data_IF_595044912415
#
_entry.id   IF_595044912415
#
_cell.length_a   1.000
_cell.length_b   1.000
_cell.length_c   1.000
_cell.angle_alpha   90.00
_cell.angle_beta   90.00
_cell.angle_gamma   90.00
#
_symmetry.space_group_name_H-M   'P 1'
#
loop_
_entity.id
_entity.type
_entity.pdbx_description
1 polymer ?
#
# COMPACT_ATOMS: atom_id res chain seq x y z
N UNK A 1 24.73 -31.05 -27.85
CA UNK A 1 25.93 -30.80 -27.91
C UNK A 1 25.18 -29.12 -27.02
N UNK A 2 26.21 -29.28 -25.87
CA UNK A 2 25.55 -27.70 -24.74
C UNK A 2 25.95 -26.36 -25.80
N UNK A 3 25.23 -25.65 -25.09
CA UNK A 3 25.65 -24.06 -24.83
C UNK A 3 26.40 -23.32 -26.17
N UNK A 4 25.68 -21.89 -26.05
CA UNK A 4 26.04 -20.71 -26.05
C UNK A 4 24.93 -20.22 -25.73
N UNK A 5 24.67 -19.40 -24.21
CA UNK A 5 23.84 -18.44 -24.04
C UNK A 5 24.35 -17.03 -23.99
N UNK A 6 23.49 -15.99 -24.68
CA UNK A 6 24.36 -14.75 -24.45
C UNK A 6 24.88 -13.91 -22.81
N UNK A 7 25.66 -13.84 -23.05
CA UNK A 7 26.64 -13.10 -21.70
C UNK A 7 25.38 -11.83 -21.14
N UNK A 8 25.44 -12.11 -19.75
CA UNK A 8 24.82 -10.98 -19.49
C UNK A 8 25.95 -9.75 -19.16
N UNK A 9 25.82 -8.66 -20.26
CA UNK A 9 26.69 -7.97 -20.30
C UNK A 9 25.56 -6.39 -19.79
N UNK A 10 24.89 -6.59 -18.99
CA UNK A 10 23.98 -5.26 -18.16
C UNK A 10 24.97 -4.86 -17.12
N UNK A 11 25.56 -3.81 -17.61
CA UNK A 11 26.35 -3.13 -16.50
C UNK A 11 25.46 -2.68 -14.99
N UNK A 12 24.35 -2.50 -15.66
CA UNK A 12 23.45 -2.49 -13.94
C UNK A 12 23.40 -3.92 -13.11
N UNK A 13 22.95 -5.01 -13.53
CA UNK A 13 23.44 -6.22 -13.02
C UNK A 13 24.29 -6.78 -12.89
N UNK A 14 25.83 -6.31 -13.03
CA UNK A 14 27.01 -6.39 -12.84
C UNK A 14 27.72 -5.81 -11.43
N UNK A 15 26.88 -4.36 -11.62
CA UNK A 15 27.04 -3.39 -10.45
C UNK A 15 26.62 -3.98 -9.29
N UNK A 16 24.81 -4.76 -9.62
CA UNK A 16 24.28 -4.94 -8.21
C UNK A 16 24.93 -6.33 -7.71
N UNK A 17 25.70 -7.29 -8.54
CA UNK A 17 26.06 -8.41 -8.19
C UNK A 17 27.18 -8.16 -7.61
N UNK A 18 28.19 -7.03 -7.80
CA UNK A 18 29.82 -6.79 -6.68
C UNK A 18 28.92 -5.89 -5.72
N UNK A 19 28.21 -5.17 -5.59
CA UNK A 19 27.00 -4.39 -4.03
C UNK A 19 26.86 -5.72 -3.35
N UNK A 20 26.13 -6.70 -3.76
CA UNK A 20 25.90 -8.50 -3.00
C UNK A 20 26.62 -8.91 -2.53
N UNK A 21 27.93 -9.03 -3.52
CA UNK A 21 29.09 -9.75 -3.20
C UNK A 21 29.82 -8.83 -1.84
N UNK A 22 29.86 -7.95 -1.79
CA UNK A 22 30.33 -7.33 -1.15
C UNK A 22 29.58 -7.20 0.44
N UNK A 23 28.50 -7.21 0.35
CA UNK A 23 27.57 -7.57 1.46
C UNK A 23 27.41 -8.64 2.32
N UNK A 24 27.30 -9.32 1.61
CA UNK A 24 26.63 -10.83 2.18
C UNK A 24 27.37 -11.52 2.98
N UNK A 25 28.83 -10.83 3.66
CA UNK A 25 29.43 -11.43 4.67
C UNK A 25 29.27 -10.43 5.98
N UNK A 26 28.28 -9.38 5.72
CA UNK A 26 27.98 -8.29 6.55
C UNK A 26 26.79 -8.80 7.79
N UNK A 27 26.47 -8.85 8.57
CA UNK A 27 25.46 -8.81 10.00
C UNK A 27 24.34 -7.88 9.32
N UNK A 28 23.18 -7.94 9.76
CA UNK A 28 22.16 -6.66 8.97
C UNK A 28 22.09 -5.36 9.62
N UNK A 29 22.81 -5.06 10.42
CA UNK A 29 22.87 -3.60 11.00
C UNK A 29 23.79 -3.46 10.17
N UNK A 30 25.13 -3.94 10.23
CA UNK A 30 26.13 -3.32 9.41
C UNK A 30 25.97 -2.86 7.89
N UNK A 31 25.14 -4.04 7.18
CA UNK A 31 24.49 -4.01 5.71
C UNK A 31 23.18 -2.62 6.03
N UNK A 32 22.47 -2.60 6.74
CA UNK A 32 21.99 -1.47 7.30
C UNK A 32 22.46 0.21 6.69
N UNK A 33 23.66 0.09 7.74
CA UNK A 33 24.68 1.44 7.78
C UNK A 33 24.83 1.68 6.64
N UNK A 34 25.42 0.85 5.64
CA UNK A 34 26.35 0.83 4.32
C UNK A 34 25.63 1.53 3.39
N UNK A 35 24.38 1.14 3.28
CA UNK A 35 22.95 1.30 2.63
C UNK A 35 22.98 2.63 2.44
N UNK A 36 22.48 3.07 3.72
CA UNK A 36 22.24 5.05 4.39
C UNK A 36 23.38 5.52 3.65
N UNK A 37 24.56 4.98 4.05
CA UNK A 37 25.64 6.04 4.00
C UNK A 37 25.75 6.18 2.37
N UNK A 38 26.06 4.80 1.35
CA UNK A 38 25.75 5.20 -0.26
C UNK A 38 24.05 5.99 -0.92
N UNK A 39 23.50 5.95 -0.16
CA UNK A 39 22.31 6.26 -0.03
C UNK A 39 22.62 8.01 -0.15
N UNK A 40 23.21 8.27 1.01
CA UNK A 40 23.37 10.18 1.07
C UNK A 40 24.46 10.70 0.20
N UNK A 41 25.12 9.40 -0.03
CA UNK A 41 27.04 10.09 -0.50
C UNK A 41 26.31 10.20 -1.96
N UNK A 42 25.61 9.06 -3.19
CA UNK A 42 24.92 9.33 -4.03
C UNK A 42 23.63 10.88 -4.34
N UNK A 43 23.25 11.43 -3.38
CA UNK A 43 22.21 12.29 -3.46
C UNK A 43 20.64 11.47 -3.71
N UNK A 44 20.96 9.86 -3.37
CA UNK A 44 19.56 9.10 -3.64
C UNK A 44 18.77 9.65 -2.36
N UNK A 45 18.02 10.40 -2.30
CA UNK A 45 17.24 11.28 -1.53
C UNK A 45 16.31 9.92 -1.78
N UNK A 46 16.83 8.69 -0.51
CA UNK A 46 15.89 7.79 0.53
C UNK A 46 14.96 8.59 0.95
N UNK A 47 13.42 8.14 0.40
CA UNK A 47 12.54 8.23 1.13
C UNK A 47 12.19 7.20 2.11
N UNK A 48 13.25 7.10 2.78
CA UNK A 48 13.39 6.04 4.18
C UNK A 48 13.57 7.37 4.82
N UNK A 49 12.88 7.38 5.94
CA UNK A 49 12.49 8.73 6.52
C UNK A 49 13.46 8.95 7.38
N UNK A 50 14.80 9.36 7.38
CA UNK A 50 15.25 10.15 8.74
C UNK A 50 14.11 10.82 9.25
N UNK A 51 13.80 10.59 10.22
CA UNK A 51 13.03 11.17 11.82
C UNK A 51 13.83 12.56 11.85
N UNK A 52 12.84 13.89 11.43
CA UNK A 52 13.56 14.94 11.99
C UNK A 52 13.23 14.91 13.27
N UNK A 53 14.49 14.82 13.88
CA UNK A 53 14.38 15.91 15.68
C UNK A 53 13.68 17.00 15.63
N UNK A 54 12.79 16.74 16.68
CA UNK A 54 12.20 17.41 17.56
C UNK A 54 12.70 17.27 18.89
N UNK A 55 14.04 17.92 19.46
CA UNK A 55 14.31 18.35 20.96
C UNK A 55 13.02 18.92 21.33
N UNK A 56 12.55 18.12 22.67
CA UNK A 56 11.41 18.41 23.44
C UNK A 56 12.46 17.25 24.39
N UNK A 57 12.88 18.27 25.92
CA UNK A 57 13.30 17.76 27.28
C UNK A 57 11.33 18.19 27.68
N UNK A 58 10.92 17.26 28.96
CA UNK A 58 11.47 16.61 29.96
C UNK A 58 10.28 15.51 30.08
N UNK A 59 10.22 15.08 31.85
CA UNK A 59 10.72 14.06 32.42
C UNK A 59 10.27 12.73 32.32
N UNK A 60 11.27 11.90 33.05
CA UNK A 60 11.27 10.07 33.13
C UNK A 60 9.86 9.63 34.11
N UNK A 61 9.17 8.91 33.60
CA UNK A 61 8.49 7.99 34.13
C UNK A 61 8.17 6.54 33.21
N UNK A 62 8.80 5.96 34.21
CA UNK A 62 8.71 4.17 33.46
C UNK A 62 7.20 3.98 33.92
N UNK A 63 6.77 3.00 33.11
CA UNK A 63 6.47 1.51 34.07
C UNK A 63 7.00 0.96 32.53
N UNK A 64 7.06 -0.56 33.11
CA UNK A 64 7.60 -1.65 31.76
C UNK A 64 6.52 -2.13 31.65
N UNK A 65 7.08 -2.84 30.44
CA UNK A 65 6.00 -4.14 28.89
C UNK A 65 5.29 -3.19 28.24
N UNK A 66 5.17 -3.50 27.31
CA UNK A 66 5.82 -4.05 25.79
C UNK A 66 6.00 -4.10 24.61
N UNK A 67 7.19 -4.17 24.28
CA UNK A 67 7.86 -4.66 23.09
C UNK A 67 7.64 -5.29 21.91
N UNK A 68 6.75 -6.28 21.63
CA UNK A 68 6.65 -6.95 21.39
C UNK A 68 5.48 -7.22 20.40
N UNK A 69 5.72 -7.42 19.04
CA UNK A 69 4.60 -7.51 17.85
C UNK A 69 3.54 -6.91 17.18
N UNK A 70 4.07 -5.66 16.98
CA UNK A 70 3.24 -4.52 15.74
C UNK A 70 3.82 -4.08 14.86
N UNK A 71 5.16 -4.78 14.52
CA UNK A 71 5.45 -4.80 12.88
C UNK A 71 5.36 -5.52 12.16
N UNK A 72 5.13 -6.64 12.53
CA UNK A 72 5.06 -8.14 12.07
C UNK A 72 3.64 -8.28 11.15
N UNK A 73 2.32 -7.83 12.02
CA UNK A 73 0.93 -7.31 11.46
C UNK A 73 0.78 -6.43 10.35
N UNK A 74 1.85 -5.55 10.13
CA UNK A 74 2.02 -4.57 8.98
C UNK A 74 2.81 -4.75 7.99
N UNK A 75 3.40 -6.04 8.45
CA UNK A 75 4.70 -6.44 6.91
C UNK A 75 3.76 -6.00 5.82
N UNK A 76 4.66 -5.45 4.77
CA UNK A 76 3.91 -5.54 3.39
C UNK A 76 2.95 -4.17 3.44
N UNK A 77 2.46 -3.37 4.76
CA UNK A 77 2.02 -2.19 4.21
C UNK A 77 3.05 -0.75 4.58
N UNK A 78 2.87 0.27 2.94
CA UNK A 78 3.52 1.12 3.06
C UNK A 78 3.69 2.19 4.74
N UNK A 79 4.29 3.13 4.81
CA UNK A 79 4.72 4.29 5.64
C UNK A 79 3.36 5.05 5.67
N UNK A 80 3.05 5.72 4.14
CA UNK A 80 1.79 6.17 4.45
C UNK A 80 0.40 5.80 4.87
N UNK A 81 0.67 4.07 4.36
CA UNK A 81 -0.43 3.46 4.70
C UNK A 81 -0.77 3.09 6.69
N UNK A 82 0.50 2.65 7.36
CA UNK A 82 0.47 2.82 8.22
C UNK A 82 0.12 4.16 9.25
N UNK A 83 0.55 5.15 8.53
CA UNK A 83 0.25 6.47 9.08
C UNK A 83 -1.57 6.89 8.78
N UNK A 84 -2.38 5.85 8.43
CA UNK A 84 -3.41 6.06 7.90
C UNK A 84 -4.37 5.36 8.93
N UNK A 85 -3.96 4.07 9.02
CA UNK A 85 -4.31 3.20 10.19
C UNK A 85 -4.32 3.80 11.52
N UNK A 86 -3.16 4.07 11.75
CA UNK A 86 -3.33 5.19 12.87
C UNK A 86 -3.90 6.07 12.86
N UNK A 87 -3.80 7.25 12.17
CA UNK A 87 -5.40 8.22 11.87
C UNK A 87 -6.16 8.02 12.36
N UNK A 88 -6.82 6.74 11.73
CA UNK A 88 -8.40 6.41 12.07
C UNK A 88 -8.90 5.20 12.85
N UNK A 89 -7.88 4.91 13.35
CA UNK A 89 -8.14 4.25 14.80
C UNK A 89 -8.19 2.44 14.38
N UNK A 90 -7.73 2.35 12.85
CA UNK A 90 -8.33 0.85 12.52
C UNK A 90 -7.47 -0.09 13.05
N UNK A 91 -8.16 -1.46 13.39
CA UNK A 91 -7.32 -2.11 14.34
C UNK A 91 -6.63 -3.26 12.90
N UNK A 92 -4.99 -3.40 12.92
CA UNK A 92 -4.78 -4.13 11.65
C UNK A 92 -4.95 -5.21 11.60
N UNK A 93 -5.54 -6.27 12.77
CA UNK A 93 -5.88 -7.30 12.66
C UNK A 93 -7.65 -7.75 11.87
N UNK A 94 -7.93 -6.37 11.96
CA UNK A 94 -9.48 -6.13 11.55
C UNK A 94 -8.98 -6.04 9.73
N UNK A 95 -7.69 -5.18 9.50
CA UNK A 95 -8.18 -5.14 8.46
C UNK A 95 -7.49 -5.94 7.47
N UNK A 96 -7.19 -7.34 7.92
CA UNK A 96 -6.29 -8.67 7.39
C UNK A 96 -7.69 -9.45 7.02
N UNK A 97 -9.21 -8.97 7.21
CA UNK A 97 -10.23 -9.60 7.25
C UNK A 97 -11.04 -9.30 5.76
N UNK A 98 -10.60 -7.99 5.47
CA UNK A 98 -10.81 -7.18 4.41
C UNK A 98 -10.08 -7.50 2.87
N UNK A 99 -8.57 -7.36 3.62
CA UNK A 99 -7.25 -7.17 2.94
C UNK A 99 -6.12 -7.72 3.02
N UNK A 100 -5.49 -8.69 2.05
CA UNK A 100 -4.63 -9.72 2.79
C UNK A 100 -3.38 -8.78 1.81
N UNK A 101 -2.91 -8.69 3.59
CA UNK A 101 -1.61 -7.57 2.93
C UNK A 101 -0.34 -8.61 3.13
N UNK A 102 -0.27 -8.25 1.68
CA UNK A 102 1.70 -9.50 0.79
C UNK A 102 2.45 -8.20 1.26
N UNK A 103 3.78 -9.35 0.98
CA UNK A 103 4.80 -7.97 0.56
C UNK A 103 5.24 -7.26 -1.11
N UNK A 104 4.03 -7.68 -1.78
CA UNK A 104 4.02 -7.49 -3.39
C UNK A 104 3.28 -6.37 -3.35
N UNK A 105 1.73 -7.31 -3.04
CA UNK A 105 0.30 -6.43 -3.67
C UNK A 105 -0.22 -6.68 -2.79
N UNK A 106 -1.18 -5.60 -1.95
CA UNK A 106 -2.32 -5.65 -1.23
C UNK A 106 -3.78 -5.72 -2.04
N UNK A 107 -4.38 -6.77 -1.63
CA UNK A 107 -5.44 -7.07 -2.57
C UNK A 107 -7.14 -7.51 -1.50
N UNK A 108 -7.99 -7.02 -2.15
CA UNK A 108 -9.30 -7.11 -1.66
C UNK A 108 -9.23 -8.40 -1.76
N UNK A 109 -9.62 -9.00 -0.23
CA UNK A 109 -10.50 -10.41 0.19
C UNK A 109 -11.46 -10.74 0.72
N UNK A 110 -12.47 -9.36 0.56
CA UNK A 110 -13.51 -9.68 1.50
C UNK A 110 -14.74 -10.80 0.83
N UNK A 111 -15.39 -11.21 1.48
CA UNK A 111 -16.07 -11.82 1.20
C UNK A 111 -17.47 -11.72 0.20
N UNK A 112 -17.31 -10.11 0.58
CA UNK A 112 -18.87 -9.36 -0.31
C UNK A 112 -17.93 -7.69 0.24
N UNK A 113 -18.80 -7.20 -0.80
CA UNK A 113 -18.45 -5.84 -0.70
C UNK A 113 -20.26 -4.74 -0.66
N UNK A 114 -20.23 -4.38 0.16
CA UNK A 114 -21.50 -3.77 0.49
C UNK A 114 -22.24 -3.11 -0.23
N UNK A 115 -23.39 -2.95 -0.80
CA UNK A 115 -24.39 -2.41 -1.61
C UNK A 115 -25.61 -2.89 -2.16
N UNK A 116 -26.66 -2.50 -2.05
CA UNK A 116 -27.62 -2.80 -2.58
C UNK A 116 -28.14 -3.08 -3.80
N UNK A 117 -27.07 -2.26 -4.51
CA UNK A 117 -27.27 -2.29 -6.08
C UNK A 117 -26.03 -2.42 -6.74
N UNK A 118 -25.96 -2.85 -7.91
CA UNK A 118 -24.81 -2.71 -8.95
C UNK A 118 -24.38 -1.74 -8.75
N UNK A 119 -24.55 -0.74 -9.33
CA UNK A 119 -23.58 0.65 -9.05
C UNK A 119 -23.07 1.20 -7.33
N UNK A 120 -23.57 0.72 -6.70
CA UNK A 120 -23.19 1.04 -5.41
C UNK A 120 -22.18 0.19 -5.13
N UNK A 121 -21.86 -0.79 -5.43
CA UNK A 121 -21.09 -2.02 -5.15
C UNK A 121 -19.86 -1.71 -5.93
N UNK A 122 -20.19 -1.07 -7.23
CA UNK A 122 -18.94 -0.54 -8.33
C UNK A 122 -18.52 0.66 -7.39
N UNK A 123 -19.02 1.40 -7.13
CA UNK A 123 -18.69 2.67 -6.02
C UNK A 123 -17.54 1.86 -5.02
N UNK A 124 -18.29 1.47 -4.29
CA UNK A 124 -17.55 0.66 -3.35
C UNK A 124 -16.13 0.07 -3.75
N UNK A 125 -16.56 -1.26 -4.32
CA UNK A 125 -14.76 -1.10 -4.99
C UNK A 125 -13.98 -0.88 -5.78
N UNK A 126 -14.06 0.58 -5.86
CA UNK A 126 -13.29 1.58 -6.50
C UNK A 126 -12.74 1.74 -5.08
N UNK A 127 -13.40 2.36 -4.00
CA UNK A 127 -13.14 3.13 -2.85
C UNK A 127 -12.11 1.46 -2.37
N UNK A 128 -12.55 0.30 -2.01
CA UNK A 128 -11.76 -0.70 -1.74
C UNK A 128 -10.42 -0.87 -2.25
N UNK A 129 -10.90 -0.88 -3.23
CA UNK A 129 -8.99 -1.13 -4.45
C UNK A 129 -8.26 0.03 -4.54
N UNK A 130 -8.75 1.48 -4.14
CA UNK A 130 -7.95 2.57 -3.93
C UNK A 130 -7.18 2.92 -2.33
N UNK A 131 -8.00 2.01 -1.62
CA UNK A 131 -7.34 2.05 -0.10
C UNK A 131 -6.18 1.01 0.22
N UNK A 132 -6.41 -0.53 -0.94
CA UNK A 132 -5.94 -1.27 -1.20
C UNK A 132 -4.01 -0.67 -1.54
N UNK A 133 -4.22 0.13 -2.82
CA UNK A 133 -3.45 0.68 -3.47
C UNK A 133 -2.87 1.39 -2.54
N UNK A 134 -3.23 2.38 -1.98
CA UNK A 134 -2.94 3.10 -0.85
C UNK A 134 -2.30 1.98 0.23
N UNK A 135 -2.65 1.26 0.72
CA UNK A 135 -2.02 0.68 1.83
C UNK A 135 -0.45 -0.13 1.60
N UNK A 136 -0.94 -0.67 0.48
CA UNK A 136 0.44 -1.10 -0.33
C UNK A 136 1.69 -0.49 -1.02
N UNK A 137 0.94 0.75 -1.65
CA UNK A 137 2.27 1.63 -2.34
C UNK A 137 2.27 3.32 -1.76
N UNK A 138 1.19 3.61 -0.70
CA UNK A 138 1.54 4.89 -0.19
C UNK A 138 0.47 5.82 -1.34
N UNK A 139 0.15 5.59 -2.50
CA UNK A 139 -0.44 5.53 -3.59
C UNK A 139 -1.67 5.50 -3.81
N UNK A 140 -2.93 5.94 -4.01
CA UNK A 140 -4.41 5.64 -3.92
C UNK A 140 -4.32 5.60 -5.98
N UNK A 141 -3.78 4.79 -6.09
CA UNK A 141 -3.84 4.77 -7.75
C UNK A 141 -3.84 3.34 -7.98
N UNK A 142 -4.82 2.72 -9.10
CA UNK A 142 -5.08 2.14 -10.07
C UNK A 142 -5.13 1.82 -11.39
N UNK A 143 -5.07 0.83 -11.55
CA UNK A 143 -5.49 1.04 -13.12
C UNK A 143 -6.85 0.55 -13.68
N UNK A 144 -7.53 0.67 -15.15
CA UNK A 144 -8.54 0.19 -15.49
C UNK A 144 -8.82 -1.60 -15.71
N UNK A 145 -7.72 -2.13 -15.68
CA UNK A 145 -7.72 -3.73 -15.88
C UNK A 145 -8.00 -3.89 -14.21
N UNK A 146 -7.11 -3.82 -13.36
CA UNK A 146 -7.68 -3.78 -11.94
C UNK A 146 -8.61 -3.84 -11.25
N UNK A 147 -9.07 -2.66 -11.50
CA UNK A 147 -10.72 -2.43 -10.98
C UNK A 147 -11.47 -3.41 -11.87
N UNK A 148 -11.56 -3.63 -13.20
CA UNK A 148 -12.64 -4.44 -13.64
C UNK A 148 -12.65 -5.75 -13.55
N UNK A 149 -11.30 -6.49 -12.95
CA UNK A 149 -10.96 -7.80 -12.73
C UNK A 149 -11.72 -7.55 -11.15
N UNK A 150 -11.51 -6.75 -10.73
CA UNK A 150 -12.32 -6.94 -9.12
C UNK A 150 -13.10 -6.99 -8.87
N UNK A 151 -14.15 -5.78 -9.93
CA UNK A 151 -15.67 -5.76 -10.15
C UNK A 151 -16.10 -6.79 -10.71
N UNK A 152 -15.56 -7.46 -11.87
CA UNK A 152 -16.22 -8.66 -12.01
C UNK A 152 -16.16 -9.96 -11.11
N UNK A 153 -15.04 -10.34 -10.28
CA UNK A 153 -15.40 -10.97 -8.76
C UNK A 153 -16.37 -11.08 -8.09
N UNK A 154 -16.44 -9.59 -8.12
CA UNK A 154 -17.70 -9.15 -6.83
C UNK A 154 -19.12 -9.30 -7.06
N UNK A 155 -19.04 -9.63 -9.07
CA UNK A 155 -20.69 -8.91 -9.59
C UNK A 155 -20.65 -7.61 -9.59
N UNK A 156 -20.00 -6.72 -9.29
CA UNK A 156 -19.99 -5.55 -9.38
C UNK A 156 -19.74 -4.72 -10.90
N UNK A 157 -19.13 -5.13 -11.95
CA UNK A 157 -18.90 -4.74 -12.89
C UNK A 157 -20.17 -4.46 -13.75
N UNK A 158 -20.72 -2.88 -14.26
CA UNK A 158 -21.96 -2.52 -15.44
C UNK A 158 -20.98 -1.83 -16.42
N UNK A 159 -20.71 -2.16 -16.76
CA UNK A 159 -19.88 -2.24 -18.13
C UNK A 159 -21.16 -0.76 -19.14
N UNK A 160 -22.36 -1.12 -19.53
CA UNK A 160 -23.23 -0.84 -20.35
C UNK A 160 -23.63 0.76 -19.53
N UNK A 161 -23.67 0.67 -18.11
CA UNK A 161 -23.99 2.02 -16.57
C UNK A 161 -22.63 2.69 -16.72
N UNK A 162 -21.38 2.37 -16.98
CA UNK A 162 -20.27 2.60 -16.04
C UNK A 162 -20.02 4.00 -16.12
N UNK A 163 -20.29 4.91 -17.45
CA UNK A 163 -19.74 6.15 -17.59
C UNK A 163 -20.66 6.58 -16.94
N UNK A 164 -21.76 6.31 -17.08
CA UNK A 164 -22.85 7.03 -15.64
C UNK A 164 -22.82 7.13 -14.31
N UNK A 165 -22.22 5.76 -13.48
CA UNK A 165 -21.81 5.57 -12.31
C UNK A 165 -20.60 6.37 -12.04
N UNK A 166 -19.84 5.95 -12.99
CA UNK A 166 -18.27 7.06 -12.77
C UNK A 166 -18.43 8.51 -12.28
N UNK A 167 -19.52 9.35 -13.50
CA UNK A 167 -19.52 10.93 -13.25
C UNK A 167 -20.49 10.87 -11.88
N UNK A 168 -21.24 9.79 -11.34
CA UNK A 168 -21.98 10.10 -9.43
C UNK A 168 -20.70 10.07 -8.82
N UNK A 169 -19.61 9.26 -9.03
CA UNK A 169 -18.59 9.43 -7.94
C UNK A 169 -17.25 10.19 -8.58
N UNK A 170 -17.50 10.81 -9.44
CA UNK A 170 -16.40 12.14 -9.76
C UNK A 170 -15.26 12.94 -8.48
N UNK A 171 -16.41 13.10 -7.89
CA UNK A 171 -15.91 13.93 -6.54
C UNK A 171 -15.11 12.44 -5.78
N UNK A 172 -14.85 11.70 -5.82
CA UNK A 172 -14.33 10.65 -4.89
C UNK A 172 -13.00 9.79 -5.52
N UNK A 173 -13.33 9.42 -7.22
CA UNK A 173 -12.32 9.38 -7.76
C UNK A 173 -11.92 10.08 -8.81
N UNK A 174 -10.60 10.18 -9.03
CA UNK A 174 -10.47 11.20 -10.23
C UNK A 174 -9.57 10.21 -11.36
N UNK A 175 -9.25 10.52 -12.59
CA UNK A 175 -8.53 9.74 -13.64
C UNK A 175 -9.32 9.19 -14.84
N UNK A 176 -8.70 8.49 -15.61
CA UNK A 176 -9.48 7.89 -16.60
C UNK A 176 -8.98 6.40 -17.15
N UNK A 177 -9.21 5.34 -18.17
CA UNK A 177 -8.95 4.56 -18.42
C UNK A 177 -7.26 4.34 -19.23
N UNK A 178 -6.52 4.91 -19.46
CA UNK A 178 -5.27 5.37 -20.10
C UNK A 178 -4.50 5.54 -18.99
N UNK A 179 -4.81 6.86 -18.21
CA UNK A 179 -4.18 7.11 -17.34
C UNK A 179 -4.14 6.60 -15.77
N UNK A 180 -5.29 5.39 -15.78
CA UNK A 180 -6.03 4.75 -14.13
C UNK A 180 -6.66 5.34 -13.51
N UNK A 181 -6.82 5.01 -12.37
CA UNK A 181 -8.00 6.10 -11.59
C UNK A 181 -6.84 6.40 -9.86
N UNK A 182 -7.44 7.60 -9.53
CA UNK A 182 -7.11 8.07 -8.15
C UNK A 182 -7.94 8.43 -7.37
N UNK A 183 -7.82 7.68 -5.56
CA UNK A 183 -9.17 8.49 -5.20
C UNK A 183 -8.25 9.90 -4.89
N UNK A 184 -9.79 10.58 -4.23
CA UNK A 184 -9.34 11.75 -3.76
C UNK A 184 -9.16 11.59 -2.92
N UNK A 185 -8.78 12.90 -1.84
CA UNK A 185 -9.33 13.26 -0.54
C UNK A 185 -10.28 12.93 0.13
N UNK A 186 -11.73 13.22 -0.34
CA UNK A 186 -13.04 12.49 -0.55
C UNK A 186 -13.17 11.34 -0.57
N UNK A 187 -13.05 10.77 -1.47
CA UNK A 187 -13.02 9.41 -1.73
C UNK A 187 -12.01 8.65 -0.28
N UNK A 188 -10.53 9.02 -0.03
CA UNK A 188 -9.90 8.21 1.04
C UNK A 188 -10.97 7.97 2.51
N UNK A 189 -11.89 9.69 2.53
CA UNK A 189 -12.50 9.59 3.53
C UNK A 189 -13.66 8.71 3.50
N UNK A 190 -14.18 8.56 2.33
CA UNK A 190 -15.34 7.79 2.34
C UNK A 190 -15.22 6.27 2.53
N UNK A 191 -14.13 5.80 1.57
CA UNK A 191 -13.55 4.56 2.10
C UNK A 191 -12.68 4.04 3.22
N UNK A 192 -12.58 5.08 3.70
CA UNK A 192 -12.41 5.26 5.50
C UNK A 192 -13.58 4.48 6.08
N UNK A 193 -14.79 5.35 5.96
CA UNK A 193 -16.23 4.97 6.41
C UNK A 193 -16.77 3.87 6.22
N UNK A 194 -16.17 3.21 5.10
CA UNK A 194 -16.78 1.74 4.20
C UNK A 194 -15.85 0.96 5.06
N UNK A 195 -14.54 0.94 5.14
CA UNK A 195 -13.79 -0.35 6.17
C UNK A 195 -14.00 -0.18 7.32
N UNK A 196 -14.75 0.91 8.12
CA UNK A 196 -14.90 1.07 9.38
C UNK A 196 -16.59 0.79 9.77
N UNK A 197 -17.16 1.03 8.84
CA UNK A 197 -18.68 -0.21 8.92
C UNK A 197 -18.04 -1.60 8.59
N UNK A 198 -17.52 -1.86 7.45
CA UNK A 198 -17.06 -3.78 7.45
C UNK A 198 -15.90 -4.04 8.57
N UNK A 199 -15.63 -3.51 9.29
CA UNK A 199 -14.73 -4.29 10.23
C UNK A 199 -15.69 -3.98 11.51
N UNK A 200 -17.07 -3.25 11.70
CA UNK A 200 -17.31 -3.17 12.96
C UNK A 200 -16.82 -2.18 13.89
N UNK A 201 -15.87 -1.40 13.57
CA UNK A 201 -15.45 0.04 14.25
C UNK A 201 -16.46 1.15 13.32
N UNK A 202 -17.79 1.84 14.52
CA UNK A 202 -18.05 2.63 14.15
C UNK A 202 -17.26 3.69 13.88
N UNK A 203 -18.03 4.88 13.35
CA UNK A 203 -17.19 5.86 12.59
C UNK A 203 -17.61 7.18 13.65
#
# INVERSE_FOLDING_TARGET
MAKQGKAIDDPEIIAISQVYAALKDLDADARSRVLVYVAGKFSITNTIGAGKEISHEIPVTQPEAVTVAIDDELEGISPAGKKWIARNGIKPSALGSIFSLGIDEIDLVSKSVPGSKKAQRMRNVFLLKGVSAYLGTGAARFTHEQIKETCLHYDAWDGPNFANIFKTMSAEVSGNKESGYTLTAKGLSEATSLVKSMTGQEA
#
